data_IF_686901019630
#
_entry.id   IF_686901019630
#
_cell.length_a   1.000
_cell.length_b   1.000
_cell.length_c   1.000
_cell.angle_alpha   90.00
_cell.angle_beta   90.00
_cell.angle_gamma   90.00
#
_symmetry.space_group_name_H-M   'P 1'
#
loop_
_entity.id
_entity.type
_entity.pdbx_description
1 polymer ?
#
# COMPACT_ATOMS: atom_id res chain seq x y z
N UNK A 1 17.06 -24.13 -23.52
CA UNK A 1 15.64 -22.92 -23.36
C UNK A 1 14.93 -21.92 -22.33
N UNK A 2 16.06 -21.23 -21.55
CA UNK A 2 16.28 -20.68 -20.59
C UNK A 2 16.50 -19.11 -21.30
N UNK A 3 16.85 -19.37 -22.09
CA UNK A 3 17.28 -17.64 -22.99
C UNK A 3 16.10 -16.95 -23.50
N UNK A 4 14.73 -17.24 -23.76
CA UNK A 4 13.40 -16.62 -24.10
C UNK A 4 12.89 -15.87 -22.96
N UNK A 5 13.28 -16.15 -21.67
CA UNK A 5 12.77 -15.37 -20.98
C UNK A 5 13.21 -14.03 -20.30
N UNK A 6 14.93 -13.58 -20.76
CA UNK A 6 15.75 -12.22 -20.59
C UNK A 6 15.02 -11.31 -22.23
N UNK A 7 14.29 -11.91 -23.04
CA UNK A 7 13.90 -10.93 -24.15
C UNK A 7 12.69 -9.89 -23.87
N UNK A 8 11.64 -10.14 -22.89
CA UNK A 8 11.59 -9.30 -22.37
C UNK A 8 11.93 -8.44 -20.97
N UNK A 9 12.81 -8.45 -20.69
CA UNK A 9 12.95 -7.63 -19.68
C UNK A 9 13.49 -6.20 -20.72
N UNK A 10 12.51 -5.17 -19.57
CA UNK A 10 12.80 -3.68 -19.98
C UNK A 10 13.91 -3.43 -19.36
N UNK A 11 14.86 -2.71 -19.71
CA UNK A 11 15.91 -1.92 -19.23
C UNK A 11 15.71 -0.23 -18.14
N UNK A 12 14.03 0.15 -19.12
CA UNK A 12 13.57 1.41 -18.90
C UNK A 12 12.54 0.99 -17.51
N UNK A 13 12.50 -0.13 -17.62
CA UNK A 13 11.56 0.10 -16.12
C UNK A 13 12.65 0.02 -14.91
N UNK A 14 13.76 -0.37 -14.81
CA UNK A 14 14.93 -0.61 -14.01
C UNK A 14 15.54 0.95 -13.65
N UNK A 15 15.81 1.43 -14.73
CA UNK A 15 16.01 3.27 -15.20
C UNK A 15 15.16 4.20 -14.51
N UNK A 16 13.48 3.58 -14.44
CA UNK A 16 12.82 4.54 -13.37
C UNK A 16 12.37 4.46 -11.88
N UNK A 17 12.87 2.61 -11.58
CA UNK A 17 12.71 1.90 -10.28
C UNK A 17 14.13 2.69 -9.64
N UNK A 18 15.42 2.27 -10.11
CA UNK A 18 16.78 3.35 -9.62
C UNK A 18 16.39 4.95 -9.17
N UNK A 19 15.67 5.35 -10.40
CA UNK A 19 15.60 6.88 -10.34
C UNK A 19 14.55 7.39 -9.46
N UNK A 20 13.08 6.22 -8.80
CA UNK A 20 12.39 6.69 -8.03
C UNK A 20 12.72 6.06 -7.20
N UNK A 21 13.74 5.20 -6.25
CA UNK A 21 14.11 4.52 -5.66
C UNK A 21 15.78 6.11 -5.11
N UNK A 22 16.88 6.50 -5.75
CA UNK A 22 17.63 7.34 -5.46
C UNK A 22 16.95 8.61 -5.26
N UNK A 23 15.67 9.25 -5.84
CA UNK A 23 15.00 10.35 -5.17
C UNK A 23 14.07 10.23 -3.80
N UNK A 24 14.21 8.66 -3.14
CA UNK A 24 13.30 8.79 -2.14
C UNK A 24 14.75 8.37 -0.88
N UNK A 25 15.86 8.07 -1.45
CA UNK A 25 16.83 7.82 -0.47
C UNK A 25 17.56 9.09 0.27
N UNK A 26 17.16 10.12 -0.75
CA UNK A 26 17.55 11.08 -0.08
C UNK A 26 16.65 11.75 1.15
N UNK A 27 15.39 10.99 1.43
CA UNK A 27 14.82 11.33 2.48
C UNK A 27 14.20 10.72 3.51
N UNK A 28 15.27 10.52 4.10
CA UNK A 28 15.28 9.47 5.55
C UNK A 28 15.79 9.42 6.38
N UNK A 29 15.78 10.16 7.70
CA UNK A 29 16.51 9.99 9.02
C UNK A 29 16.33 8.28 9.33
N UNK A 30 16.99 8.08 10.46
CA UNK A 30 16.71 6.56 11.28
C UNK A 30 16.24 6.64 12.34
N UNK A 31 15.37 5.52 12.45
CA UNK A 31 14.60 5.32 13.84
C UNK A 31 12.77 5.33 13.49
N UNK A 32 13.12 3.64 13.21
CA UNK A 32 11.53 2.79 13.03
C UNK A 32 10.14 3.95 12.53
N UNK A 33 9.87 3.77 11.22
CA UNK A 33 8.79 4.88 10.40
C UNK A 33 8.66 4.37 9.56
N UNK A 34 7.36 4.07 8.68
CA UNK A 34 6.76 3.80 7.62
C UNK A 34 7.30 5.04 6.92
N UNK A 35 8.39 5.06 5.42
CA UNK A 35 8.67 5.84 4.69
C UNK A 35 7.75 5.85 3.35
N UNK A 36 7.16 6.98 3.17
CA UNK A 36 6.16 7.37 1.76
C UNK A 36 6.83 8.32 0.89
N UNK A 37 6.69 8.84 -0.24
CA UNK A 37 7.10 9.92 -1.11
C UNK A 37 6.17 11.14 -0.78
N UNK A 38 7.10 12.28 -0.55
CA UNK A 38 5.98 13.64 0.07
C UNK A 38 5.15 13.73 -0.70
N UNK A 39 4.90 13.18 -2.33
CA UNK A 39 3.96 13.82 -3.13
C UNK A 39 3.42 12.42 -3.56
N UNK A 40 2.10 12.39 -3.52
CA UNK A 40 1.29 11.10 -4.24
C UNK A 40 1.32 10.64 -5.65
N UNK A 41 1.36 9.43 -5.79
CA UNK A 41 1.67 9.30 -7.20
C UNK A 41 0.87 9.45 -8.22
N UNK A 42 -0.54 9.45 -7.72
CA UNK A 42 -1.94 9.79 -8.40
C UNK A 42 -2.66 10.92 -7.41
N UNK A 43 -2.51 11.83 -7.38
CA UNK A 43 -3.21 13.02 -6.34
C UNK A 43 -4.64 12.92 -6.90
N UNK A 44 -5.45 13.28 -5.88
CA UNK A 44 -6.91 12.88 -6.22
C UNK A 44 -7.69 12.63 -6.90
N UNK A 45 -7.23 11.19 -6.60
CA UNK A 45 -7.93 10.16 -7.39
C UNK A 45 -9.84 9.70 -6.83
N UNK A 46 -10.77 9.66 -7.85
CA UNK A 46 -11.97 9.38 -7.72
C UNK A 46 -11.97 7.70 -6.95
N UNK A 47 -12.84 7.43 -6.11
CA UNK A 47 -13.01 6.31 -5.10
C UNK A 47 -13.45 5.55 -6.11
N UNK A 48 -14.10 5.85 -7.63
CA UNK A 48 -14.56 4.58 -8.45
C UNK A 48 -13.31 4.19 -9.16
N UNK A 49 -12.39 5.25 -9.94
CA UNK A 49 -11.16 4.96 -10.05
C UNK A 49 -10.01 4.02 -9.28
N UNK A 50 -9.92 4.32 -7.66
CA UNK A 50 -9.08 3.23 -7.29
C UNK A 50 -9.88 2.18 -7.22
N UNK A 51 -11.33 1.90 -7.28
CA UNK A 51 -11.93 0.61 -7.04
C UNK A 51 -11.54 -0.26 -8.38
N UNK A 52 -11.66 0.54 -9.42
CA UNK A 52 -11.63 -0.23 -10.92
C UNK A 52 -10.05 -0.45 -11.53
N UNK A 53 -9.19 0.40 -11.23
CA UNK A 53 -7.75 0.55 -11.43
C UNK A 53 -6.87 -0.63 -10.68
N UNK A 54 -6.74 -0.70 -9.01
CA UNK A 54 -6.75 -1.58 -7.97
C UNK A 54 -7.07 -2.76 -8.05
N UNK A 55 -8.37 -3.32 -8.79
CA UNK A 55 -9.11 -4.63 -8.65
C UNK A 55 -9.23 -4.65 -7.38
N UNK A 56 -9.89 -3.69 -6.77
CA UNK A 56 -10.72 -3.54 -5.46
C UNK A 56 -12.08 -3.54 -4.71
N UNK A 57 -12.86 -4.09 -5.30
CA UNK A 57 -14.48 -3.72 -5.40
C UNK A 57 -14.69 -3.39 -4.06
N UNK A 58 -13.96 -4.21 -3.07
CA UNK A 58 -15.49 -4.27 -1.80
C UNK A 58 -14.18 -3.30 -1.19
N UNK A 59 -13.66 -2.12 -1.63
CA UNK A 59 -12.66 -1.29 -0.50
C UNK A 59 -13.54 0.25 -0.18
N UNK A 60 -14.74 0.67 -0.95
CA UNK A 60 -15.04 1.47 -0.47
C UNK A 60 -15.91 0.86 1.14
N UNK A 61 -16.42 -0.31 1.16
CA UNK A 61 -17.59 -1.02 1.94
C UNK A 61 -16.29 -1.03 3.10
N UNK A 62 -14.89 -1.70 3.40
CA UNK A 62 -13.88 -1.61 3.53
C UNK A 62 -13.75 0.05 4.23
N UNK A 63 -13.37 0.77 3.87
CA UNK A 63 -13.18 2.19 4.11
C UNK A 63 -14.36 2.51 5.27
N UNK A 64 -15.28 2.47 4.70
CA UNK A 64 -16.77 2.97 5.67
C UNK A 64 -16.44 2.34 6.93
N UNK A 65 -16.14 0.68 6.76
CA UNK A 65 -16.24 0.11 8.20
C UNK A 65 -14.63 0.05 8.83
N UNK A 66 -14.01 1.13 8.35
CA UNK A 66 -12.62 1.28 8.97
C UNK A 66 -13.20 2.64 10.01
N UNK A 67 -13.36 3.32 8.99
CA UNK A 67 -14.23 5.17 9.40
C UNK A 67 -14.92 4.61 10.52
N UNK A 68 -16.31 3.71 10.58
CA UNK A 68 -17.15 3.63 11.31
C UNK A 68 -16.36 3.05 12.87
N UNK A 69 -15.26 2.77 13.37
CA UNK A 69 -14.64 2.30 14.48
C UNK A 69 -14.12 3.35 14.74
N UNK A 70 -14.21 5.30 14.56
CA UNK A 70 -13.48 5.83 15.01
C UNK A 70 -15.24 6.47 15.56
N UNK A 71 -16.05 6.73 15.32
CA UNK A 71 -16.90 7.15 15.91
C UNK A 71 -17.36 6.82 17.32
N UNK A 72 -17.86 7.94 18.01
CA UNK A 72 -17.96 7.54 19.55
C UNK A 72 -19.16 6.64 19.60
N UNK A 73 -18.56 5.95 20.56
CA UNK A 73 -19.67 5.01 21.71
C UNK A 73 -21.23 4.99 21.30
N UNK A 74 -22.12 4.68 20.76
CA UNK A 74 -23.50 5.12 20.28
C UNK A 74 -23.63 5.65 18.81
N UNK A 75 -22.70 6.30 18.31
CA UNK A 75 -22.59 6.79 17.12
C UNK A 75 -22.53 6.03 16.35
N UNK A 76 -21.93 4.88 15.95
CA UNK A 76 -21.36 3.71 15.52
C UNK A 76 -22.41 3.55 14.77
N UNK A 77 -23.01 3.64 13.37
CA UNK A 77 -23.79 3.27 12.29
C UNK A 77 -23.72 1.50 12.26
N UNK A 78 -25.20 1.13 12.26
CA UNK A 78 -25.22 -0.60 11.60
C UNK A 78 -24.69 -0.91 10.68
N UNK A 79 -24.13 -2.42 9.93
CA UNK A 79 -23.82 -3.08 8.94
C UNK A 79 -24.78 -2.61 7.88
N UNK A 80 -26.12 -2.52 8.34
CA UNK A 80 -26.93 -2.64 6.98
C UNK A 80 -26.94 -0.96 6.49
N UNK A 81 -26.75 0.34 7.32
CA UNK A 81 -26.64 1.67 7.25
C UNK A 81 -25.22 2.08 6.36
N UNK A 82 -24.62 1.11 7.24
CA UNK A 82 -23.34 1.23 5.90
C UNK A 82 -22.72 1.18 5.01
N UNK A 83 -24.15 0.33 4.39
CA UNK A 83 -23.95 -0.43 3.34
C UNK A 83 -24.42 1.15 2.10
N UNK A 84 -24.87 2.23 3.03
CA UNK A 84 -25.48 2.92 2.11
C UNK A 84 -25.18 4.64 2.57
N UNK A 85 -24.63 4.49 3.68
CA UNK A 85 -23.54 5.64 4.08
C UNK A 85 -22.71 6.35 2.88
N UNK A 86 -22.79 7.61 2.88
CA UNK A 86 -22.08 8.53 1.83
C UNK A 86 -20.50 8.89 2.80
N UNK A 87 -19.75 9.10 2.19
CA UNK A 87 -18.64 9.28 2.33
C UNK A 87 -18.54 10.83 2.66
N UNK A 88 -17.90 11.68 3.22
CA UNK A 88 -17.62 13.28 3.59
C UNK A 88 -16.87 13.53 1.79
N UNK A 89 -16.21 12.64 1.20
CA UNK A 89 -15.03 12.68 0.24
C UNK A 89 -15.07 11.80 -0.79
N UNK A 90 -15.03 12.03 -2.06
CA UNK A 90 -15.08 11.43 -3.24
C UNK A 90 -14.03 10.85 -4.01
N UNK A 91 -12.40 11.68 -3.46
CA UNK A 91 -11.27 11.30 -4.18
C UNK A 91 -10.23 11.05 -3.05
N UNK A 92 -9.11 10.67 -3.24
CA UNK A 92 -7.90 10.35 -2.15
C UNK A 92 -6.54 10.44 -2.93
N UNK A 93 -5.59 11.21 -2.62
CA UNK A 93 -4.42 10.90 -2.89
C UNK A 93 -3.75 9.30 -2.29
N UNK A 94 -3.35 8.90 -3.47
CA UNK A 94 -2.93 7.54 -3.79
C UNK A 94 -1.20 7.43 -3.68
N UNK A 95 -0.73 6.40 -3.37
CA UNK A 95 0.83 6.20 -3.44
C UNK A 95 1.20 5.05 -4.22
N UNK A 96 2.33 4.32 -4.68
CA UNK A 96 2.36 3.57 -5.06
C UNK A 96 3.60 2.35 -4.43
N UNK A 97 3.89 2.98 -3.40
CA UNK A 97 5.02 2.60 -2.72
C UNK A 97 5.34 2.71 -2.03
N UNK A 98 5.74 2.12 -0.73
CA UNK A 98 6.23 2.77 0.84
C UNK A 98 7.70 2.05 1.34
N UNK A 99 8.46 2.30 1.92
CA UNK A 99 9.64 2.10 1.98
C UNK A 99 9.76 1.71 3.82
N UNK A 100 10.32 1.23 4.33
CA UNK A 100 10.43 0.60 6.33
C UNK A 100 12.14 0.12 6.24
N UNK A 101 12.21 -0.31 7.27
CA UNK A 101 13.91 -0.48 7.75
C UNK A 101 13.50 -1.77 8.60
N UNK A 102 13.91 -3.05 7.68
CA UNK A 102 13.61 -4.62 8.52
C UNK A 102 14.69 -4.25 9.62
N UNK A 103 14.00 -4.47 10.72
CA UNK A 103 14.69 -4.80 12.17
C UNK A 103 15.39 -6.04 11.84
N UNK A 104 16.87 -6.17 11.85
CA UNK A 104 17.98 -7.23 11.87
C UNK A 104 17.67 -7.89 12.95
N UNK A 105 16.93 -9.22 12.28
CA UNK A 105 16.94 -10.04 13.12
C UNK A 105 18.22 -10.85 12.89
N UNK A 106 19.25 -10.48 14.17
CA UNK A 106 20.11 -11.34 14.38
C UNK A 106 21.48 -11.44 13.13
N UNK A 107 21.91 -10.78 12.24
CA UNK A 107 22.93 -10.48 11.52
C UNK A 107 23.68 -9.22 11.23
N UNK A 108 24.54 -8.62 12.42
CA UNK A 108 25.01 -7.22 11.90
C UNK A 108 26.44 -8.04 11.52
N UNK A 109 26.99 -7.93 10.34
CA UNK A 109 28.06 -8.24 9.64
C UNK A 109 28.61 -6.59 9.13
N UNK A 110 27.92 -5.87 9.00
CA UNK A 110 28.37 -4.57 8.25
C UNK A 110 27.61 -3.51 8.67
N UNK A 111 26.53 -3.05 9.74
CA UNK A 111 25.74 -1.76 9.94
C UNK A 111 25.20 -1.43 9.40
N UNK A 112 24.76 -1.61 8.30
CA UNK A 112 24.10 -1.30 7.22
C UNK A 112 22.48 -1.53 7.47
N UNK A 113 21.48 -0.43 7.84
CA UNK A 113 20.20 -0.64 7.86
C UNK A 113 19.96 -1.11 6.37
N UNK A 114 18.66 -2.33 6.54
CA UNK A 114 18.37 -2.81 4.98
C UNK A 114 17.10 -2.07 5.15
N UNK A 115 16.64 -1.31 4.29
CA UNK A 115 15.76 -0.99 3.73
C UNK A 115 14.71 -1.76 2.94
N UNK A 116 13.42 -1.93 3.27
CA UNK A 116 12.77 -3.11 2.10
C UNK A 116 11.59 -2.02 1.77
N UNK A 117 11.11 -2.58 0.22
CA UNK A 117 9.77 -1.21 -0.15
C UNK A 117 8.98 -2.30 -0.82
N UNK A 118 7.85 -1.80 -0.36
CA UNK A 118 6.44 -2.66 -0.78
C UNK A 118 5.74 -1.84 -1.81
N UNK A 119 4.86 -2.38 -2.83
CA UNK A 119 4.35 -2.08 -3.72
C UNK A 119 3.06 -2.02 -4.31
N UNK A 120 2.11 -0.74 -4.34
CA UNK A 120 0.50 -1.27 -4.84
C UNK A 120 0.35 -0.23 -5.94
N UNK A 121 0.59 -1.01 -6.88
CA UNK A 121 0.82 -0.02 -8.24
C UNK A 121 -0.11 -0.71 -9.29
N UNK A 122 -1.05 -0.22 -10.16
CA UNK A 122 -1.63 -0.93 -10.87
C UNK A 122 -1.46 -0.57 -12.15
N UNK A 123 -2.18 -1.45 -13.23
CA UNK A 123 -1.42 -1.73 -14.02
C UNK A 123 -1.71 -0.86 -15.49
N UNK A 124 -0.64 -0.61 -16.17
CA UNK A 124 -0.95 0.56 -17.45
C UNK A 124 -1.80 -0.01 -18.38
N UNK A 125 -3.34 0.06 -18.45
CA UNK A 125 -4.11 -0.57 -19.14
C UNK A 125 -5.42 0.09 -18.74
N UNK A 126 -6.19 0.12 -20.17
CA UNK A 126 -7.89 0.28 -19.51
C UNK A 126 -8.04 -1.10 -19.30
N UNK A 127 -8.75 -1.56 -18.19
CA UNK A 127 -9.61 -2.85 -17.57
C UNK A 127 -9.73 -3.92 -18.15
N UNK A 128 -9.26 -3.62 -19.70
CA UNK A 128 -9.11 -4.73 -20.66
C UNK A 128 -8.05 -5.13 -20.94
N UNK A 129 -6.95 -4.31 -20.68
CA UNK A 129 -5.67 -4.31 -21.41
C UNK A 129 -5.06 -4.67 -20.13
N UNK A 130 -4.68 -5.91 -19.84
CA UNK A 130 -3.56 -6.80 -18.83
C UNK A 130 -2.54 -6.10 -18.72
N UNK A 131 -1.73 -5.17 -18.43
CA UNK A 131 -0.52 -4.76 -17.42
C UNK A 131 -0.94 -4.98 -16.40
N UNK A 132 0.09 -6.56 -15.99
CA UNK A 132 0.06 -6.65 -15.07
C UNK A 132 0.22 -5.89 -13.55
N UNK A 133 -0.59 -5.19 -13.15
CA UNK A 133 -0.40 -4.66 -11.64
C UNK A 133 0.27 -5.12 -10.43
N UNK A 134 1.39 -3.83 -9.87
CA UNK A 134 2.45 -4.89 -9.21
C UNK A 134 1.53 -4.69 -7.77
N UNK A 135 1.36 -5.61 -7.13
CA UNK A 135 0.76 -5.43 -5.57
C UNK A 135 1.09 -6.49 -5.12
N UNK A 136 2.17 -5.84 -3.96
CA UNK A 136 3.20 -6.87 -2.94
C UNK A 136 2.36 -8.09 -1.95
N UNK A 137 2.46 -9.17 -1.31
CA UNK A 137 2.12 -9.47 -0.35
C UNK A 137 2.53 -9.02 0.94
N UNK A 138 1.69 -8.67 1.59
CA UNK A 138 2.76 -8.50 3.44
C UNK A 138 1.80 -8.92 4.53
N UNK A 139 2.52 -9.22 5.47
CA UNK A 139 2.17 -9.86 7.34
C UNK A 139 2.33 -8.77 7.64
N UNK A 140 0.62 -8.68 8.15
CA UNK A 140 0.61 -7.38 9.18
C UNK A 140 0.07 -7.73 10.43
N UNK A 141 0.56 -7.34 11.36
CA UNK A 141 0.16 -7.42 12.74
C UNK A 141 -1.45 -7.09 13.15
N UNK A 142 -2.02 -8.37 13.45
CA UNK A 142 -3.48 -7.75 13.38
C UNK A 142 -4.15 -7.24 14.83
N UNK A 143 -3.43 -7.54 16.01
CA UNK A 143 -3.89 -7.69 17.04
C UNK A 143 -2.06 -7.70 18.36
N UNK A 144 -2.57 -7.42 19.58
CA UNK A 144 -1.41 -6.94 20.21
C UNK A 144 -0.96 -8.59 20.65
N UNK A 145 -1.71 -9.67 20.40
CA UNK A 145 -0.73 -10.84 20.34
C UNK A 145 -0.06 -11.30 19.31
N UNK A 146 -0.07 -10.73 18.17
CA UNK A 146 0.81 -10.86 17.21
C UNK A 146 2.53 -11.38 17.41
N UNK A 147 3.02 -12.48 16.94
CA UNK A 147 4.27 -12.76 17.54
C UNK A 147 5.30 -12.41 16.58
N UNK A 148 6.47 -12.12 17.16
CA UNK A 148 7.60 -11.26 16.33
C UNK A 148 8.42 -12.98 15.48
N UNK A 149 8.08 -13.76 16.05
CA UNK A 149 8.37 -15.13 15.00
C UNK A 149 7.10 -16.02 15.00
N UNK A 150 6.36 -16.01 14.11
CA UNK A 150 5.49 -17.05 13.65
C UNK A 150 4.23 -16.12 12.97
N UNK A 151 3.12 -16.71 12.90
CA UNK A 151 2.14 -16.16 12.27
C UNK A 151 0.91 -16.15 13.37
N UNK A 152 0.93 -16.27 14.15
CA UNK A 152 -0.11 -16.20 15.24
C UNK A 152 -0.05 -14.14 15.57
N UNK A 153 -1.78 -14.48 15.69
CA UNK A 153 -1.83 -12.68 15.41
C UNK A 153 -1.48 -11.87 14.29
N UNK A 154 -0.85 -12.58 13.01
CA UNK A 154 -0.19 -12.26 12.09
C UNK A 154 -1.84 -12.44 11.16
N UNK A 155 -1.37 -11.35 10.09
CA UNK A 155 -2.47 -11.57 8.96
C UNK A 155 -1.81 -11.25 7.42
N UNK A 156 -1.76 -12.54 6.54
CA UNK A 156 -1.43 -12.31 5.29
C UNK A 156 -2.16 -12.14 4.63
N UNK A 157 -1.94 -10.57 3.40
CA UNK A 157 -2.73 -9.68 2.67
C UNK A 157 -2.02 -9.29 1.76
N UNK A 158 -2.74 -8.82 0.43
CA UNK A 158 -2.04 -8.27 -0.88
C UNK A 158 -2.17 -7.22 -0.32
N UNK A 159 -1.65 -5.75 -0.27
CA UNK A 159 -1.28 -4.73 -0.59
C UNK A 159 -1.76 -4.04 -1.83
N UNK A 160 -3.41 -3.43 -1.86
CA UNK A 160 -3.99 -3.07 -2.76
C UNK A 160 -3.51 -1.51 -3.07
N UNK A 161 -3.75 -0.58 -2.01
CA UNK A 161 -3.81 0.43 -2.33
C UNK A 161 -3.26 1.16 -1.02
N UNK A 162 -2.38 2.00 -1.35
CA UNK A 162 -1.38 3.01 -0.41
C UNK A 162 -2.45 4.46 -0.01
N UNK A 163 -2.64 5.02 0.85
CA UNK A 163 -3.84 6.13 0.55
C UNK A 163 -3.76 7.11 1.70
N UNK A 164 -3.80 8.20 1.74
CA UNK A 164 -4.15 9.42 2.76
C UNK A 164 -5.69 9.39 2.88
N UNK A 165 -6.18 9.60 3.99
CA UNK A 165 -7.42 10.25 4.38
C UNK A 165 -7.29 12.31 4.26
N UNK A 166 -8.33 12.73 4.12
CA UNK A 166 -8.41 13.76 4.18
C UNK A 166 -8.02 14.53 5.40
N UNK A 167 -8.02 15.50 5.47
CA UNK A 167 -7.15 16.27 6.75
C UNK A 167 -8.61 16.63 7.45
N UNK A 168 -9.90 16.82 6.74
CA UNK A 168 -11.11 17.07 7.56
C UNK A 168 -12.29 15.96 6.86
N UNK A 169 -12.53 15.66 7.74
CA UNK A 169 -13.55 14.03 7.58
C UNK A 169 -15.43 14.98 8.11
#
# INVERSE_FOLDING_TARGET
MFETYLKDYHPTEVKREQKEQDALESETCPGVGLAISKKPASPSQPLSSIISKHRCPSFLHHLRVYLNRFLPRGEAISRIQLSHACLPFHQLDVWHTFKFSLDTLGNDVDGQEEIDSVRAKPGKGRAEDVGDGRFDVVVVAQSDEAESTGLHGMKVGRLKVIFRLPNSI
#
